data_IF_598387456640
#
_entry.id   IF_598387456640
#
_cell.length_a   1.000
_cell.length_b   1.000
_cell.length_c   1.000
_cell.angle_alpha   90.00
_cell.angle_beta   90.00
_cell.angle_gamma   90.00
#
_symmetry.space_group_name_H-M   'P 1'
#
loop_
_entity.id
_entity.type
_entity.pdbx_description
1 polymer ?
#
# COMPACT_ATOMS: atom_id res chain seq x y z
N UNK A 1 51.07 -18.27 33.82
CA UNK A 1 50.35 -19.60 33.65
C UNK A 1 49.30 -19.16 34.86
N UNK A 2 47.69 -18.36 34.83
CA UNK A 2 46.46 -18.81 35.44
C UNK A 2 45.99 -17.65 34.78
N UNK A 3 44.70 -18.55 34.11
CA UNK A 3 43.81 -18.64 33.57
C UNK A 3 41.82 -17.95 34.51
N UNK A 4 41.37 -17.01 34.26
CA UNK A 4 40.08 -16.81 34.50
C UNK A 4 39.46 -15.63 33.57
N UNK A 5 38.41 -15.23 32.57
CA UNK A 5 37.53 -15.90 33.56
C UNK A 5 36.27 -15.91 32.25
N UNK A 6 35.55 -16.81 32.69
CA UNK A 6 34.13 -16.87 31.86
C UNK A 6 33.06 -15.59 31.45
N UNK A 7 32.78 -15.69 30.71
CA UNK A 7 31.57 -14.76 30.83
C UNK A 7 30.79 -15.79 29.51
N UNK A 8 29.88 -15.75 30.26
CA UNK A 8 28.92 -16.66 28.90
C UNK A 8 27.95 -15.73 28.86
N UNK A 9 27.36 -14.84 27.41
CA UNK A 9 26.45 -14.24 27.34
C UNK A 9 25.95 -14.53 26.02
N UNK A 10 25.50 -15.65 25.44
CA UNK A 10 23.81 -15.28 24.65
C UNK A 10 24.22 -13.80 23.32
N UNK A 11 24.67 -14.46 22.13
CA UNK A 11 24.51 -13.62 20.99
C UNK A 11 23.26 -14.03 20.70
N UNK A 12 22.28 -13.52 20.52
CA UNK A 12 21.07 -13.50 19.51
C UNK A 12 21.04 -14.49 18.88
N UNK A 13 19.95 -15.50 18.78
CA UNK A 13 19.02 -15.71 17.69
C UNK A 13 18.83 -14.40 17.30
N UNK A 14 19.12 -13.84 16.16
CA UNK A 14 18.89 -13.08 14.97
C UNK A 14 17.83 -14.03 14.31
N UNK A 15 16.94 -14.43 14.83
CA UNK A 15 15.58 -14.79 13.86
C UNK A 15 15.51 -13.91 13.04
N UNK A 16 15.53 -14.30 11.70
CA UNK A 16 14.98 -13.16 10.43
C UNK A 16 13.74 -13.51 10.40
N UNK A 17 13.16 -12.95 10.99
CA UNK A 17 11.48 -12.87 10.61
C UNK A 17 11.87 -11.82 9.22
N UNK A 18 12.00 -13.03 8.25
CA UNK A 18 12.16 -12.09 6.67
C UNK A 18 10.61 -11.42 7.08
N UNK A 19 11.12 -9.84 7.01
CA UNK A 19 9.81 -9.01 6.59
C UNK A 19 9.70 -9.04 5.34
N UNK A 20 8.11 -9.82 5.39
CA UNK A 20 7.55 -9.48 3.74
C UNK A 20 8.21 -8.65 3.18
N UNK A 21 8.87 -9.33 2.18
CA UNK A 21 9.05 -7.62 1.24
C UNK A 21 8.32 -7.20 0.34
N UNK A 22 7.11 -8.22 0.22
CA UNK A 22 5.86 -7.66 -0.04
C UNK A 22 4.60 -7.50 0.89
N UNK A 23 4.17 -6.59 1.32
CA UNK A 23 3.23 -6.25 1.89
C UNK A 23 1.52 -5.76 1.05
N UNK A 24 0.27 -6.67 1.38
CA UNK A 24 -0.78 -6.40 0.61
C UNK A 24 -1.69 -5.24 1.44
N UNK A 25 -2.07 -4.49 0.96
CA UNK A 25 -2.83 -3.32 1.82
C UNK A 25 -4.92 -3.37 0.61
N UNK A 26 -5.38 -3.58 1.71
CA UNK A 26 -6.78 -3.65 1.27
C UNK A 26 -7.71 -2.18 2.29
N UNK A 27 -7.97 -1.83 0.85
CA UNK A 27 -8.67 -0.53 1.54
C UNK A 27 -10.14 -0.57 1.44
N UNK A 28 -11.17 -0.60 2.66
CA UNK A 28 -12.48 -0.25 2.03
C UNK A 28 -13.28 0.75 3.50
N UNK A 29 -14.27 1.17 2.80
CA UNK A 29 -15.35 2.21 3.47
C UNK A 29 -15.53 1.06 4.96
N UNK A 30 -16.14 1.65 6.07
CA UNK A 30 -16.57 0.46 7.21
C UNK A 30 -17.82 -0.03 6.69
N UNK A 31 -18.19 -0.80 7.18
CA UNK A 31 -19.71 -1.77 7.34
C UNK A 31 -19.55 -3.00 6.49
N UNK A 32 -19.74 -4.04 6.71
CA UNK A 32 -19.99 -5.33 6.04
C UNK A 32 -20.35 -5.72 4.75
N UNK A 33 -20.88 -4.81 3.79
CA UNK A 33 -21.07 -4.51 2.78
C UNK A 33 -20.89 -3.91 1.72
N UNK A 34 -19.94 -3.19 1.83
CA UNK A 34 -19.42 -1.97 0.68
C UNK A 34 -18.96 -3.04 -0.35
N UNK A 35 -19.78 -2.67 -1.70
CA UNK A 35 -19.26 -2.95 -2.56
C UNK A 35 -18.21 -2.07 -2.93
N UNK A 36 -17.17 -1.57 -2.18
CA UNK A 36 -16.23 -0.14 -2.62
C UNK A 36 -14.70 -0.54 -1.55
N UNK A 37 -14.12 -1.18 -2.64
CA UNK A 37 -12.58 -1.91 -1.69
C UNK A 37 -11.54 -1.37 -2.76
N UNK A 38 -10.20 -0.91 -2.60
CA UNK A 38 -8.70 -0.81 -3.08
C UNK A 38 -7.48 -1.97 -2.33
N UNK A 39 -7.22 -2.87 -3.25
CA UNK A 39 -6.41 -3.16 -2.96
C UNK A 39 -5.04 -2.99 -3.93
N UNK A 40 -4.02 -3.16 -3.21
CA UNK A 40 -2.67 -3.00 -3.22
C UNK A 40 -1.53 -4.27 -2.92
N UNK A 41 -0.32 -4.01 -4.10
CA UNK A 41 0.42 -4.98 -3.36
C UNK A 41 1.62 -4.53 -3.20
N UNK A 42 2.23 -4.02 -2.01
CA UNK A 42 3.37 -3.07 -2.19
C UNK A 42 5.22 -4.06 -2.38
N UNK A 43 5.72 -3.67 -3.11
CA UNK A 43 7.39 -4.71 -3.27
C UNK A 43 8.14 -3.55 -3.04
N UNK A 44 8.63 -3.91 -1.62
CA UNK A 44 9.09 -2.99 -1.00
C UNK A 44 10.93 -3.55 -1.21
N UNK A 45 11.10 -4.43 -1.72
CA UNK A 45 12.21 -5.49 -2.10
C UNK A 45 12.75 -5.08 -3.65
N UNK A 46 12.25 -3.71 -4.29
CA UNK A 46 12.49 -3.38 -5.29
C UNK A 46 12.67 -1.96 -4.83
N UNK A 47 12.76 -1.37 -3.15
CA UNK A 47 13.49 0.14 -3.52
C UNK A 47 15.02 0.26 -3.55
N UNK A 48 14.69 1.90 -4.38
CA UNK A 48 16.18 2.41 -4.79
C UNK A 48 16.08 3.49 -3.94
N UNK A 49 17.10 3.30 -2.82
CA UNK A 49 18.10 4.41 -2.42
C UNK A 49 18.10 6.02 -2.45
N UNK A 50 18.87 5.58 -3.97
CA UNK A 50 18.62 6.63 -4.89
C UNK A 50 17.67 8.05 -5.11
N UNK A 51 16.83 7.24 -5.52
CA UNK A 51 15.22 7.83 -6.35
C UNK A 51 14.72 8.18 -5.01
N UNK A 52 14.46 7.07 -4.07
CA UNK A 52 13.06 7.07 -2.99
C UNK A 52 12.38 6.19 -3.58
N UNK A 53 12.05 5.36 -4.86
CA UNK A 53 10.99 4.86 -5.47
C UNK A 53 10.74 3.46 -5.24
N UNK A 54 9.61 2.65 -4.81
CA UNK A 54 9.58 1.43 -5.09
C UNK A 54 8.50 1.00 -5.74
N UNK A 55 8.66 0.07 -6.20
CA UNK A 55 7.33 -0.98 -7.36
C UNK A 55 5.91 -0.91 -6.43
N UNK A 56 4.72 -0.67 -6.85
CA UNK A 56 3.72 -1.66 -6.90
C UNK A 56 3.30 -2.38 -7.49
N UNK A 57 3.21 -3.89 -6.84
CA UNK A 57 3.49 -5.14 -7.95
C UNK A 57 1.91 -5.18 -8.55
N UNK A 58 0.41 -4.63 -7.92
CA UNK A 58 -0.37 -4.98 -8.33
C UNK A 58 -1.22 -3.59 -7.46
N UNK A 59 -2.37 -2.99 -8.45
CA UNK A 59 -3.75 -2.43 -7.81
C UNK A 59 -4.96 -2.08 -8.82
N UNK A 60 -5.89 -2.26 -7.93
CA UNK A 60 -7.18 -2.30 -8.64
C UNK A 60 -7.80 -1.75 -7.53
N UNK A 61 -8.85 -1.10 -7.87
CA UNK A 61 -10.41 -0.48 -7.29
C UNK A 61 -11.54 -1.06 -7.81
N UNK A 62 -12.58 -1.60 -7.07
CA UNK A 62 -13.69 -1.68 -7.27
C UNK A 62 -14.55 -0.90 -6.59
N UNK A 63 -15.83 -0.23 -7.31
CA UNK A 63 -16.88 0.65 -6.83
C UNK A 63 -18.46 -0.35 -7.69
N UNK A 64 -18.88 -0.77 -6.73
CA UNK A 64 -20.44 -0.51 -7.19
C UNK A 64 -20.16 -1.86 -8.69
N UNK A 65 -19.48 -2.92 -8.22
CA UNK A 65 -19.24 -4.20 -9.32
C UNK A 65 -18.57 -3.82 -10.28
N UNK A 66 -18.35 -2.28 -10.39
CA UNK A 66 -17.25 -2.16 -11.82
C UNK A 66 -15.77 -2.06 -10.99
N UNK A 67 -14.89 -2.46 -12.24
CA UNK A 67 -13.62 -2.46 -11.52
C UNK A 67 -12.68 -1.66 -12.28
N UNK A 68 -11.17 -1.14 -11.99
CA UNK A 68 -10.50 -0.66 -12.10
C UNK A 68 -9.20 -0.66 -12.44
N UNK A 69 -8.38 -1.07 -12.92
CA UNK A 69 -6.72 -1.32 -12.78
C UNK A 69 -6.00 -0.15 -12.79
N UNK A 70 -5.07 -0.29 -11.84
CA UNK A 70 -4.81 1.51 -11.49
C UNK A 70 -3.24 0.67 -12.25
N UNK A 71 -2.80 2.15 -12.20
CA UNK A 71 -1.03 2.24 -12.50
C UNK A 71 -0.69 3.12 -11.07
N UNK A 72 0.64 2.47 -10.46
CA UNK A 72 0.84 3.44 -9.31
C UNK A 72 2.69 3.36 -9.21
N UNK A 73 2.82 4.60 -8.73
CA UNK A 73 4.18 4.86 -8.66
C UNK A 73 4.37 4.73 -6.51
N UNK A 74 5.51 4.50 -6.42
CA UNK A 74 5.64 4.57 -4.58
C UNK A 74 6.89 5.41 -4.51
N UNK A 75 6.55 6.24 -3.28
CA UNK A 75 7.62 7.17 -3.28
C UNK A 75 8.13 7.50 -1.71
N UNK A 76 9.15 7.12 -1.62
CA UNK A 76 9.66 7.41 -0.32
C UNK A 76 9.15 5.84 0.93
N UNK A 77 9.11 4.89 0.91
CA UNK A 77 8.73 4.08 1.65
C UNK A 77 7.31 4.47 2.57
N UNK A 78 6.40 5.43 2.42
CA UNK A 78 5.16 6.07 2.84
C UNK A 78 4.12 6.70 2.09
N UNK A 79 4.80 7.26 0.81
CA UNK A 79 3.37 7.81 -0.14
C UNK A 79 3.76 6.97 -1.23
N UNK A 80 1.96 6.83 -1.91
CA UNK A 80 2.09 5.57 -3.18
C UNK A 80 0.62 6.78 -3.54
N UNK A 81 0.76 6.57 -4.85
CA UNK A 81 0.07 7.04 -5.87
C UNK A 81 -0.55 6.32 -6.89
N UNK A 82 -1.68 5.98 -7.03
CA UNK A 82 -1.95 5.22 -8.07
C UNK A 82 -3.42 6.05 -9.09
N UNK A 83 -3.49 5.40 -10.04
CA UNK A 83 -4.51 6.21 -11.45
C UNK A 83 -4.69 5.60 -12.35
N UNK A 84 -6.03 4.97 -12.47
CA UNK A 84 -6.51 4.22 -13.77
C UNK A 84 -7.65 4.68 -14.09
N UNK A 85 -8.33 3.88 -15.40
CA UNK A 85 -9.50 4.19 -16.04
C UNK A 85 -10.15 3.27 -15.66
N UNK A 86 -11.97 3.70 -15.74
CA UNK A 86 -12.88 2.71 -15.60
C UNK A 86 -13.30 2.44 -17.05
N UNK A 87 -13.17 1.17 -17.44
CA UNK A 87 -13.44 0.55 -18.84
C UNK A 87 -14.81 1.12 -19.45
N UNK A 88 -15.52 0.68 -18.25
CA UNK A 88 -17.06 0.58 -18.49
C UNK A 88 -17.84 2.14 -18.36
N UNK A 89 -16.91 2.97 -17.36
CA UNK A 89 -17.60 4.12 -17.48
C UNK A 89 -17.00 5.63 -17.52
N UNK A 90 -17.45 5.33 -19.36
CA UNK A 90 -16.87 6.54 -20.23
C UNK A 90 -16.29 8.01 -19.35
N UNK A 91 -15.17 8.35 -19.67
CA UNK A 91 -14.91 9.31 -18.98
C UNK A 91 -13.74 9.84 -17.68
N UNK A 92 -14.69 8.76 -16.68
CA UNK A 92 -13.89 8.26 -14.99
C UNK A 92 -12.76 7.89 -14.82
N UNK A 93 -12.01 8.44 -14.11
CA UNK A 93 -10.31 8.20 -13.84
C UNK A 93 -10.93 7.55 -12.17
N UNK A 94 -10.05 6.69 -11.55
CA UNK A 94 -9.92 6.56 -10.33
C UNK A 94 -8.61 6.95 -10.05
N UNK A 95 -8.47 7.52 -8.59
CA UNK A 95 -6.89 8.34 -8.69
C UNK A 95 -6.94 7.82 -6.36
N UNK A 96 -6.33 7.26 -6.52
CA UNK A 96 -5.77 6.09 -5.04
C UNK A 96 -4.79 7.17 -4.38
N UNK A 97 -4.46 7.64 -3.33
CA UNK A 97 -3.32 8.28 -2.41
C UNK A 97 -3.56 7.06 -1.11
N UNK A 98 -2.42 6.84 -1.01
CA UNK A 98 -1.83 5.97 -0.18
C UNK A 98 -0.83 6.92 1.06
N UNK A 99 -0.98 7.03 2.41
CA UNK A 99 0.28 7.23 3.16
C UNK A 99 0.36 6.18 4.49
N UNK A 100 1.59 6.07 4.78
CA UNK A 100 1.92 5.48 5.72
C UNK A 100 1.57 6.41 7.27
N UNK A 101 0.92 6.25 7.94
CA UNK A 101 0.79 6.42 9.46
C UNK A 101 1.01 5.71 10.28
N UNK A 102 1.31 6.35 11.60
CA UNK A 102 1.66 5.75 12.91
C UNK A 102 0.91 4.42 13.03
N UNK A 103 -0.40 4.15 12.74
CA UNK A 103 -1.23 2.97 13.04
C UNK A 103 -1.45 2.22 11.92
N UNK A 104 -0.65 2.04 10.66
CA UNK A 104 -0.77 1.55 9.49
C UNK A 104 -0.53 2.01 7.88
N UNK A 105 -1.43 2.37 7.32
CA UNK A 105 -2.36 3.03 6.08
C UNK A 105 -3.07 3.67 6.13
N UNK A 106 -3.46 4.74 5.02
CA UNK A 106 -4.63 5.30 5.42
C UNK A 106 -4.77 5.67 3.51
N UNK A 107 -5.72 5.30 2.68
CA UNK A 107 -5.88 5.61 1.52
C UNK A 107 -6.70 6.74 1.35
N UNK A 108 -6.81 7.57 0.46
CA UNK A 108 -7.99 8.38 0.45
C UNK A 108 -8.09 8.28 -1.41
N UNK A 109 -9.31 8.13 -2.11
CA UNK A 109 -10.13 7.55 -3.19
C UNK A 109 -10.81 9.01 -3.64
N UNK A 110 -10.01 9.13 -4.93
CA UNK A 110 -11.12 10.07 -5.84
C UNK A 110 -11.63 9.55 -7.09
N UNK A 111 -12.55 9.94 -7.80
CA UNK A 111 -13.31 9.68 -9.34
C UNK A 111 -13.05 11.01 -9.61
N UNK A 112 -12.20 11.01 -10.51
CA UNK A 112 -12.41 12.44 -11.42
C UNK A 112 -13.22 12.04 -12.98
N UNK A 113 -13.16 13.13 -13.30
CA UNK A 113 -14.29 13.39 -15.06
C UNK A 113 -13.27 14.51 -15.63
N UNK A 114 -12.14 13.75 -16.31
CA UNK A 114 -11.06 15.47 -16.83
C UNK A 114 -10.17 15.05 -15.30
N UNK A 115 -10.15 16.68 -15.15
CA UNK A 115 -8.92 16.94 -13.16
C UNK A 115 -9.78 17.12 -12.77
N UNK A 116 -11.62 17.23 -12.77
CA UNK A 116 -12.59 17.73 -11.73
C UNK A 116 -12.83 16.48 -10.89
N UNK A 117 -12.66 16.74 -9.57
CA UNK A 117 -13.61 15.50 -8.60
C UNK A 117 -15.16 15.50 -8.58
N UNK A 118 -15.43 14.33 -8.56
CA UNK A 118 -17.06 14.23 -8.20
C UNK A 118 -17.54 13.28 -7.77
N UNK A 119 -16.50 12.67 -6.79
CA UNK A 119 -16.54 11.55 -6.05
C UNK A 119 -15.37 11.32 -5.00
N UNK A 120 -15.31 10.83 -3.66
CA UNK A 120 -14.31 10.45 -3.45
C UNK A 120 -14.95 10.12 -1.65
N UNK A 121 -13.45 9.69 -0.91
CA UNK A 121 -14.04 9.52 0.15
C UNK A 121 -12.64 9.09 0.86
N UNK A 122 -11.94 9.18 2.09
CA UNK A 122 -11.60 8.06 3.30
C UNK A 122 -11.41 6.66 3.00
N UNK A 123 -10.64 5.55 2.79
CA UNK A 123 -10.85 4.12 2.68
C UNK A 123 -9.56 3.82 3.92
N UNK A 124 -10.10 3.34 5.05
CA UNK A 124 -9.74 2.40 6.35
C UNK A 124 -8.50 1.51 5.23
N UNK A 125 -7.55 1.55 5.73
CA UNK A 125 -6.87 0.27 5.35
C UNK A 125 -6.35 -0.68 6.37
N UNK A 126 -6.23 -1.88 5.78
CA UNK A 126 -6.08 -2.84 6.91
C UNK A 126 -4.43 -3.57 5.89
N UNK A 127 -3.81 -4.11 6.62
CA UNK A 127 -2.82 -4.77 6.38
C UNK A 127 -2.89 -6.39 6.21
N UNK A 128 -3.07 -7.18 4.55
CA UNK A 128 -3.57 -8.27 4.68
C UNK A 128 -2.16 -9.48 4.59
#
# INVERSE_FOLDING_TARGET
MKKLILVSTMLALASNLALADTQTLRCQPPGEHSHKFFTATLDFSSFDSGSGLFRVAKASIVDNYASARLTCAGYRLKDVECVGFWFEQTGRIADVRIAKTEDGYAAYYRTLTGDRPIGGGPLPCSVE
#
